data_IF_940405857469
#
_entry.id   IF_940405857469
#
_cell.length_a   1.000
_cell.length_b   1.000
_cell.length_c   1.000
_cell.angle_alpha   90.00
_cell.angle_beta   90.00
_cell.angle_gamma   90.00
#
_symmetry.space_group_name_H-M   'P 1'
#
loop_
_entity.id
_entity.type
_entity.pdbx_description
1 polymer ?
#
# COMPACT_ATOMS: atom_id res chain seq x y z
N UNK A 1 -86.78 -49.44 -4.23
CA UNK A 1 -85.18 -48.44 -4.08
C UNK A 1 -84.71 -47.83 -4.22
N UNK A 2 -84.61 -46.62 -3.48
CA UNK A 2 -84.08 -45.41 -3.63
C UNK A 2 -82.91 -45.70 -2.80
N UNK A 3 -81.21 -45.34 -3.97
CA UNK A 3 -80.34 -44.82 -3.34
C UNK A 3 -80.27 -43.20 -3.76
N UNK A 4 -79.62 -43.09 -1.99
CA UNK A 4 -79.78 -41.82 -1.87
C UNK A 4 -78.11 -41.19 -2.04
N UNK A 5 -77.11 -40.52 -2.72
CA UNK A 5 -75.97 -40.14 -2.61
C UNK A 5 -76.07 -38.94 -1.84
N UNK A 6 -74.86 -38.95 -0.99
CA UNK A 6 -74.29 -37.72 0.08
C UNK A 6 -73.80 -36.81 -1.02
N UNK A 7 -74.04 -35.69 -1.07
CA UNK A 7 -73.25 -34.59 -1.72
C UNK A 7 -72.33 -33.93 -0.42
N UNK A 8 -71.04 -34.05 -0.95
CA UNK A 8 -70.02 -33.64 -0.08
C UNK A 8 -69.61 -31.94 -0.48
N UNK A 9 -69.74 -31.49 0.44
CA UNK A 9 -69.77 -29.68 0.39
C UNK A 9 -67.91 -29.78 0.53
N UNK A 10 -67.16 -29.35 -0.40
CA UNK A 10 -65.79 -28.68 -0.74
C UNK A 10 -65.88 -27.35 -0.08
N UNK A 11 -65.41 -26.96 1.22
CA UNK A 11 -65.01 -25.95 1.40
C UNK A 11 -63.41 -25.20 1.23
N UNK A 12 -63.41 -24.69 0.51
CA UNK A 12 -61.81 -23.86 -0.13
C UNK A 12 -61.59 -23.06 0.78
N UNK A 13 -60.36 -23.24 1.98
CA UNK A 13 -59.98 -22.62 2.54
C UNK A 13 -58.66 -21.84 1.70
N UNK A 14 -59.80 -20.51 1.28
CA UNK A 14 -57.97 -19.26 0.89
C UNK A 14 -57.24 -18.72 1.65
N UNK A 15 -56.33 -19.14 1.51
CA UNK A 15 -54.85 -18.93 2.44
C UNK A 15 -53.92 -17.26 2.06
N UNK A 16 -54.16 -16.37 2.13
CA UNK A 16 -53.64 -15.28 1.97
C UNK A 16 -52.12 -15.23 2.38
N UNK A 17 -51.74 -15.91 1.51
CA UNK A 17 -49.89 -16.08 1.37
C UNK A 17 -49.40 -14.13 1.25
N UNK A 18 -49.09 -13.74 2.60
CA UNK A 18 -48.54 -12.52 2.81
C UNK A 18 -47.46 -12.44 2.82
N UNK A 19 -47.18 -12.02 1.43
CA UNK A 19 -45.25 -12.12 0.82
C UNK A 19 -44.88 -10.76 2.09
N UNK A 20 -44.18 -11.27 2.98
CA UNK A 20 -43.48 -10.23 3.71
C UNK A 20 -42.18 -9.75 2.71
N UNK A 21 -42.47 -9.02 1.74
CA UNK A 21 -40.56 -9.06 1.66
C UNK A 21 -39.85 -8.57 2.11
N UNK A 22 -38.15 -9.37 2.12
CA UNK A 22 -37.41 -8.87 3.24
C UNK A 22 -37.18 -7.43 2.74
N UNK A 23 -37.11 -6.39 4.01
CA UNK A 23 -36.56 -5.20 4.10
C UNK A 23 -35.13 -5.31 4.10
N UNK A 24 -34.38 -5.03 2.65
CA UNK A 24 -32.77 -5.38 2.92
C UNK A 24 -32.64 -3.89 4.09
N UNK A 25 -31.89 -4.03 4.75
CA UNK A 25 -31.45 -2.99 5.37
C UNK A 25 -30.39 -2.59 4.89
N UNK A 26 -30.02 -1.67 4.29
CA UNK A 26 -29.00 -1.38 3.61
C UNK A 26 -28.33 -0.77 4.39
N UNK A 27 -27.57 -1.28 4.92
CA UNK A 27 -26.19 -1.03 6.54
C UNK A 27 -25.42 0.24 5.50
N UNK A 28 -25.64 1.47 6.07
CA UNK A 28 -24.97 2.69 5.22
C UNK A 28 -23.15 2.08 5.27
N UNK A 29 -23.24 2.06 4.35
CA UNK A 29 -21.76 1.64 3.73
C UNK A 29 -20.86 2.92 4.32
N UNK A 30 -19.67 2.03 5.12
CA UNK A 30 -18.68 2.90 5.93
C UNK A 30 -18.60 4.05 4.70
N UNK A 31 -18.30 5.13 4.94
CA UNK A 31 -18.19 6.73 3.87
C UNK A 31 -16.81 7.04 4.61
N UNK A 32 -15.76 5.91 3.43
CA UNK A 32 -14.85 6.10 3.49
C UNK A 32 -14.51 8.20 3.62
N UNK A 33 -13.35 8.64 4.54
CA UNK A 33 -13.08 10.01 4.36
C UNK A 33 -12.67 10.65 2.92
N UNK A 34 -13.35 11.42 2.50
CA UNK A 34 -13.10 11.58 1.31
C UNK A 34 -11.85 12.76 1.10
N UNK A 35 -10.91 12.50 0.68
CA UNK A 35 -9.85 13.18 0.23
C UNK A 35 -9.96 14.28 -0.79
N UNK A 36 -9.46 15.27 -0.22
CA UNK A 36 -10.12 16.69 -1.16
C UNK A 36 -8.16 17.18 -1.70
N UNK A 37 -7.24 16.44 -1.67
CA UNK A 37 -6.21 16.81 -2.09
C UNK A 37 -5.57 15.50 -2.92
N UNK A 38 -4.54 16.01 -4.03
CA UNK A 38 -3.86 15.04 -4.57
C UNK A 38 -3.16 14.23 -3.67
N UNK A 39 -2.59 13.22 -4.45
CA UNK A 39 -1.43 12.30 -3.14
C UNK A 39 -0.37 12.61 -3.14
N UNK A 40 -0.36 13.16 -1.63
CA UNK A 40 1.46 13.56 -1.20
C UNK A 40 2.75 12.83 -2.24
N UNK A 41 2.85 13.03 -2.70
CA UNK A 41 4.47 12.51 -3.52
C UNK A 41 5.94 13.25 -3.09
N UNK A 42 6.64 12.65 -2.54
CA UNK A 42 8.03 12.83 -2.40
C UNK A 42 8.59 13.29 -2.92
N UNK A 43 9.29 14.54 -2.46
CA UNK A 43 10.29 15.33 -3.58
C UNK A 43 11.30 14.36 -3.86
N UNK A 44 11.67 13.58 -5.15
CA UNK A 44 12.45 13.21 -5.57
C UNK A 44 13.98 13.66 -5.98
N UNK A 45 14.01 14.82 -5.81
CA UNK A 45 15.80 15.58 -5.81
C UNK A 45 16.77 14.49 -5.33
N UNK A 46 16.43 14.18 -4.03
CA UNK A 46 17.06 13.85 -2.70
C UNK A 46 17.35 12.17 -2.59
N UNK A 47 16.64 11.26 -3.27
CA UNK A 47 16.18 10.07 -3.43
C UNK A 47 17.08 9.11 -4.95
N UNK A 48 17.89 8.38 -3.99
CA UNK A 48 18.18 7.67 -5.19
C UNK A 48 17.11 6.29 -5.35
N UNK A 49 16.94 5.97 -6.63
CA UNK A 49 16.06 4.69 -6.98
C UNK A 49 17.61 3.71 -6.75
N UNK A 50 17.03 2.64 -6.25
CA UNK A 50 17.91 1.14 -5.70
C UNK A 50 17.68 0.48 -6.88
N UNK A 51 19.14 0.25 -7.23
CA UNK A 51 18.75 -1.22 -8.41
C UNK A 51 19.03 -2.51 -7.40
N UNK A 52 18.09 -3.04 -7.13
CA UNK A 52 17.81 -4.45 -6.61
C UNK A 52 19.03 -5.18 -6.62
N UNK A 53 20.12 -5.53 -7.27
CA UNK A 53 21.29 -6.01 -7.79
C UNK A 53 22.65 -5.04 -7.27
N UNK A 54 22.26 -3.86 -7.29
CA UNK A 54 23.53 -3.01 -7.01
C UNK A 54 23.87 -3.07 -5.24
N UNK A 55 25.31 -3.75 -5.60
CA UNK A 55 25.83 -3.84 -4.14
C UNK A 55 26.81 -2.56 -4.21
N UNK A 56 26.09 -1.52 -3.00
CA UNK A 56 27.24 -0.53 -2.99
C UNK A 56 28.77 -1.04 -2.59
N UNK A 57 29.72 -0.44 -3.50
CA UNK A 57 30.97 -0.60 -3.15
C UNK A 57 30.99 -0.25 -1.55
N UNK A 58 31.33 -1.64 -0.92
CA UNK A 58 32.05 -1.46 0.43
C UNK A 58 32.74 -0.81 0.42
N UNK A 59 32.86 0.64 1.18
CA UNK A 59 34.17 1.65 1.42
C UNK A 59 35.20 0.81 1.91
N UNK A 60 36.26 0.69 1.18
CA UNK A 60 37.66 -0.16 1.95
C UNK A 60 37.68 0.94 3.26
N UNK A 61 37.43 -0.04 4.16
CA UNK A 61 37.74 1.32 5.51
C UNK A 61 39.12 0.51 6.02
N UNK A 62 40.05 1.68 6.25
CA UNK A 62 41.08 1.41 6.71
C UNK A 62 41.14 0.40 8.04
N UNK A 63 40.84 -0.64 8.12
CA UNK A 63 40.80 -1.50 9.65
C UNK A 63 42.40 -0.88 10.09
N UNK A 64 42.29 -0.32 11.18
CA UNK A 64 43.18 -0.74 12.29
C UNK A 64 43.11 -1.18 13.01
N UNK A 65 44.00 -2.25 13.19
CA UNK A 65 44.20 -3.59 13.78
C UNK A 65 43.76 -2.89 15.29
N UNK A 66 42.30 -3.75 16.25
CA UNK A 66 41.88 -3.48 17.32
C UNK A 66 43.36 -3.60 18.40
N UNK A 67 43.50 -3.17 19.10
CA UNK A 67 44.73 -3.13 20.11
C UNK A 67 43.51 -3.39 21.37
N UNK A 68 44.52 -4.75 21.60
CA UNK A 68 43.44 -5.44 23.15
C UNK A 68 41.82 -5.50 22.77
N UNK A 69 42.11 -6.92 22.51
CA UNK A 69 40.66 -7.30 22.83
C UNK A 69 40.75 -8.63 23.87
N UNK A 70 39.96 -7.99 25.14
CA UNK A 70 39.73 -8.97 26.17
C UNK A 70 39.40 -10.45 26.20
N UNK A 71 38.02 -10.84 25.22
CA UNK A 71 37.59 -11.94 25.11
C UNK A 71 37.17 -12.37 23.87
N UNK A 72 38.25 -12.81 22.93
CA UNK A 72 38.25 -14.35 22.17
C UNK A 72 36.52 -13.98 21.29
N UNK A 73 35.85 -13.18 20.87
CA UNK A 73 34.93 -12.90 20.68
C UNK A 73 34.59 -12.16 19.53
N UNK A 74 35.32 -12.05 18.41
CA UNK A 74 35.32 -11.41 17.03
C UNK A 74 33.66 -11.62 16.73
N UNK A 75 33.31 -9.90 16.35
CA UNK A 75 31.86 -9.91 15.70
C UNK A 75 32.73 -9.70 14.09
N UNK A 76 31.63 -10.32 13.81
CA UNK A 76 31.38 -9.89 11.76
C UNK A 76 31.27 -8.75 11.33
N UNK A 77 32.71 -8.19 10.74
CA UNK A 77 32.45 -6.59 10.72
C UNK A 77 31.76 -6.51 9.27
N UNK A 78 31.09 -5.07 9.13
CA UNK A 78 29.94 -4.89 8.26
C UNK A 78 29.00 -3.49 8.36
N UNK A 79 28.31 -3.61 7.56
CA UNK A 79 27.04 -2.58 8.17
C UNK A 79 25.83 -3.08 8.10
N UNK A 80 25.21 -2.95 8.89
CA UNK A 80 23.97 -3.46 9.63
C UNK A 80 22.81 -1.75 9.30
N UNK A 81 22.04 -1.86 8.63
CA UNK A 81 20.54 -1.43 8.72
C UNK A 81 19.68 -2.13 9.97
N UNK A 82 19.09 -0.64 10.37
CA UNK A 82 17.70 -0.88 11.30
C UNK A 82 16.87 -0.03 10.89
N UNK A 83 15.78 -0.29 11.10
CA UNK A 83 14.32 0.33 11.03
C UNK A 83 13.90 0.89 12.57
N UNK A 84 13.86 2.05 12.63
CA UNK A 84 13.12 2.50 13.74
C UNK A 84 11.98 3.27 13.96
N UNK A 85 11.12 3.22 12.93
CA UNK A 85 9.92 3.88 12.80
C UNK A 85 9.38 3.88 11.24
N UNK A 86 7.87 4.09 11.07
CA UNK A 86 7.18 4.04 9.94
C UNK A 86 6.64 5.16 10.18
N UNK A 87 6.12 5.49 9.27
CA UNK A 87 5.15 6.81 8.85
C UNK A 87 3.75 6.18 8.03
N UNK A 88 2.81 6.69 7.80
CA UNK A 88 1.75 6.49 6.89
C UNK A 88 1.97 6.06 5.20
N UNK A 89 1.03 5.19 4.37
CA UNK A 89 1.71 4.78 3.05
C UNK A 89 1.71 6.27 1.93
N UNK A 90 2.68 6.11 1.35
CA UNK A 90 2.76 7.24 0.38
C UNK A 90 2.35 6.84 -1.46
N UNK A 91 1.73 7.68 -1.81
CA UNK A 91 0.98 7.09 -3.09
C UNK A 91 1.94 7.60 -4.22
N UNK A 92 2.66 6.52 -4.80
CA UNK A 92 3.66 7.04 -6.12
C UNK A 92 3.17 6.57 -7.31
N UNK A 93 2.19 8.23 -7.99
CA UNK A 93 1.50 7.43 -9.32
C UNK A 93 1.94 7.34 -10.35
N UNK A 94 1.62 6.47 -11.13
CA UNK A 94 2.09 5.88 -12.60
C UNK A 94 1.48 6.54 -13.52
N UNK A 95 1.72 7.26 -14.42
CA UNK A 95 0.66 8.17 -15.71
C UNK A 95 0.33 9.36 -15.27
N UNK A 96 -1.04 9.66 -16.02
CA UNK A 96 -1.57 10.94 -15.26
C UNK A 96 -2.75 11.14 -14.71
N UNK A 97 -2.98 11.89 -13.93
CA UNK A 97 -4.07 12.01 -13.42
C UNK A 97 -5.58 12.30 -14.24
N UNK A 98 -6.45 11.18 -13.98
CA UNK A 98 -7.93 11.30 -14.54
C UNK A 98 -8.93 12.40 -13.91
N UNK A 99 -10.15 12.49 -14.61
CA UNK A 99 -10.77 13.60 -13.80
C UNK A 99 -12.10 13.48 -14.53
N UNK A 100 -13.23 13.09 -13.69
CA UNK A 100 -14.47 13.50 -14.09
C UNK A 100 -15.16 14.32 -13.01
N UNK A 101 -15.89 15.48 -14.01
CA UNK A 101 -16.78 16.68 -13.47
C UNK A 101 -18.45 16.28 -13.27
N UNK A 102 -19.14 15.48 -12.54
CA UNK A 102 -20.22 15.87 -12.38
C UNK A 102 -21.05 17.19 -12.56
N UNK A 103 -21.61 17.64 -13.58
CA UNK A 103 -21.98 18.78 -13.91
C UNK A 103 -24.08 18.63 -13.62
N UNK A 104 -24.02 17.06 -13.06
CA UNK A 104 -25.36 16.99 -12.77
C UNK A 104 -25.81 17.44 -11.09
N UNK A 105 -27.26 17.22 -10.93
CA UNK A 105 -27.74 17.77 -9.89
C UNK A 105 -27.95 16.22 -8.67
N UNK A 106 -27.65 15.11 -9.18
CA UNK A 106 -27.33 13.64 -8.95
C UNK A 106 -25.74 12.75 -8.90
N UNK A 107 -25.92 12.14 -7.85
CA UNK A 107 -24.59 11.24 -8.14
C UNK A 107 -24.38 10.46 -9.27
N UNK A 108 -23.46 10.76 -9.84
CA UNK A 108 -23.04 10.07 -10.94
C UNK A 108 -22.22 8.83 -10.85
N UNK A 109 -22.06 7.92 -11.76
CA UNK A 109 -21.14 6.83 -11.70
C UNK A 109 -19.95 7.61 -12.41
N UNK A 110 -18.28 7.24 -12.14
CA UNK A 110 -17.30 7.57 -12.65
C UNK A 110 -16.51 6.45 -13.03
N UNK A 111 -16.31 6.36 -14.06
CA UNK A 111 -15.00 5.12 -14.28
C UNK A 111 -13.98 5.76 -14.71
N UNK A 112 -12.56 5.28 -14.05
CA UNK A 112 -11.01 5.08 -14.46
C UNK A 112 -10.51 4.07 -14.85
N UNK A 113 -9.44 4.21 -15.71
CA UNK A 113 -8.93 2.76 -16.34
C UNK A 113 -7.64 3.28 -16.68
N UNK A 114 -6.35 2.39 -16.10
CA UNK A 114 -5.16 3.08 -16.35
C UNK A 114 -4.30 2.86 -17.72
N UNK A 115 -4.01 3.58 -18.07
CA UNK A 115 -3.56 3.86 -19.44
C UNK A 115 -2.45 3.38 -19.69
N UNK A 116 -1.15 3.65 -18.93
CA UNK A 116 -0.31 3.14 -19.03
C UNK A 116 0.69 1.63 -17.79
N UNK A 117 1.40 1.16 -18.49
CA UNK A 117 2.09 0.03 -17.43
C UNK A 117 3.31 0.60 -16.79
N UNK A 118 3.82 0.27 -15.80
CA UNK A 118 5.57 0.75 -15.89
C UNK A 118 5.99 -0.18 -14.00
N UNK A 119 6.25 0.18 -13.23
CA UNK A 119 7.54 -0.44 -12.23
C UNK A 119 7.87 0.21 -10.91
N UNK A 120 7.38 0.13 -9.95
CA UNK A 120 7.79 1.81 -9.06
C UNK A 120 8.70 0.62 -8.22
N UNK A 121 10.04 1.22 -7.83
CA UNK A 121 10.97 0.12 -7.22
C UNK A 121 10.89 1.05 -5.50
N UNK A 122 12.17 0.48 -4.86
CA UNK A 122 12.77 1.10 -3.70
C UNK A 122 13.55 2.35 -4.37
N UNK A 123 13.08 2.99 -3.42
CA UNK A 123 14.21 4.45 -3.21
C UNK A 123 14.29 4.78 -1.64
N UNK A 124 15.52 5.47 -1.50
CA UNK A 124 16.17 5.81 -0.50
C UNK A 124 16.79 6.62 -0.38
N UNK A 125 17.20 7.52 0.74
CA UNK A 125 17.87 8.87 1.03
C UNK A 125 19.12 8.33 1.91
N UNK A 126 20.05 8.71 2.16
CA UNK A 126 21.07 8.80 2.80
C UNK A 126 21.72 7.60 2.13
N UNK A 127 22.89 7.27 3.39
CA UNK A 127 23.80 6.07 2.68
C UNK A 127 23.42 5.03 3.72
N UNK A 128 23.06 3.96 3.05
CA UNK A 128 22.64 3.11 3.24
C UNK A 128 23.32 1.72 3.80
N UNK A 129 24.66 1.55 3.09
CA UNK A 129 25.76 0.57 3.17
C UNK A 129 25.28 -0.85 3.28
N UNK A 130 24.06 -1.29 3.02
CA UNK A 130 23.85 -2.75 3.06
C UNK A 130 22.64 -2.83 1.60
N UNK A 131 22.80 -3.92 1.03
CA UNK A 131 21.84 -3.92 0.45
C UNK A 131 20.30 -3.99 0.65
N UNK A 132 19.43 -3.51 -0.65
CA UNK A 132 18.17 -2.86 -0.22
C UNK A 132 16.86 -4.26 0.31
N UNK A 133 17.64 -5.70 -0.53
CA UNK A 133 16.61 -7.01 0.03
C UNK A 133 16.88 -6.97 2.03
N UNK A 134 18.57 -6.81 2.63
CA UNK A 134 18.73 -7.04 3.50
C UNK A 134 17.77 -5.56 4.63
N UNK A 135 17.49 -4.52 3.95
CA UNK A 135 16.91 -3.42 4.69
C UNK A 135 15.18 -3.77 4.57
N UNK A 136 15.07 -4.78 3.59
CA UNK A 136 13.72 -5.01 3.49
C UNK A 136 13.28 -5.64 4.59
N UNK A 137 14.02 -7.09 5.04
CA UNK A 137 13.92 -8.02 5.71
C UNK A 137 13.73 -7.29 6.85
N UNK A 138 14.67 -6.19 7.26
CA UNK A 138 14.55 -5.65 8.54
C UNK A 138 13.37 -4.37 9.02
N UNK A 139 13.01 -4.37 7.49
CA UNK A 139 11.43 -3.56 7.66
C UNK A 139 10.34 -3.81 7.88
N UNK A 140 10.35 -5.72 7.16
CA UNK A 140 8.96 -6.45 7.26
C UNK A 140 9.05 -6.94 8.72
N UNK A 141 10.31 -7.46 9.27
CA UNK A 141 10.51 -8.03 10.83
C UNK A 141 10.73 -7.04 11.66
N UNK A 142 10.62 -5.96 11.24
CA UNK A 142 10.56 -4.54 13.00
C UNK A 142 8.67 -4.22 12.83
N UNK A 143 8.29 -4.02 11.62
CA UNK A 143 6.97 -3.52 11.64
C UNK A 143 5.70 -4.42 11.21
N UNK A 144 6.42 -5.27 10.90
CA UNK A 144 5.27 -6.55 10.66
C UNK A 144 4.45 -6.49 9.66
N UNK A 145 5.09 -5.97 8.23
CA UNK A 145 4.22 -5.36 7.05
C UNK A 145 4.98 -6.34 6.17
N UNK A 146 4.02 -6.77 4.64
CA UNK A 146 4.54 -7.07 3.83
C UNK A 146 5.18 -5.97 2.51
N UNK A 147 6.63 -5.45 2.23
CA UNK A 147 6.34 -4.95 0.97
C UNK A 147 7.54 -5.64 0.31
N UNK A 148 7.86 -4.96 -0.95
CA UNK A 148 8.70 -5.42 -2.18
C UNK A 148 9.98 -4.48 -2.52
N UNK A 149 10.80 -5.25 -3.08
CA UNK A 149 11.70 -4.25 -3.64
C UNK A 149 11.09 -3.83 -5.07
N UNK A 150 10.35 -4.01 -5.50
CA UNK A 150 9.69 -3.79 -6.51
C UNK A 150 8.08 -3.91 -6.96
N UNK A 151 7.38 -3.19 -7.81
CA UNK A 151 6.00 -3.50 -8.22
C UNK A 151 5.87 -3.25 -9.42
N UNK A 152 5.23 -4.41 -10.14
CA UNK A 152 4.75 -3.62 -11.51
C UNK A 152 3.01 -2.83 -11.40
N UNK A 153 2.91 -2.27 -12.89
CA UNK A 153 1.55 -1.40 -12.29
C UNK A 153 1.11 -1.84 -14.04
N UNK A 154 0.37 -2.38 -13.89
CA UNK A 154 -0.58 -2.86 -15.46
C UNK A 154 -1.24 -1.83 -15.51
N UNK A 155 -1.45 -1.92 -16.91
CA UNK A 155 -2.77 -1.11 -18.02
C UNK A 155 -3.84 -1.83 -18.18
N UNK A 156 -4.76 -0.97 -17.90
CA UNK A 156 -6.34 -2.11 -18.08
C UNK A 156 -6.76 -2.30 -16.84
N UNK A 157 -5.94 -1.99 -15.04
CA UNK A 157 -6.31 -1.87 -14.12
C UNK A 157 -7.71 -0.51 -13.78
N UNK A 158 -9.15 -0.91 -13.79
CA UNK A 158 -10.50 -0.43 -14.03
C UNK A 158 -10.78 -0.05 -12.59
N UNK A 159 -11.33 0.72 -12.14
CA UNK A 159 -11.93 1.65 -10.82
C UNK A 159 -13.03 2.43 -11.27
N UNK A 160 -14.53 2.30 -10.27
CA UNK A 160 -15.85 3.16 -10.82
C UNK A 160 -16.21 3.29 -9.37
N UNK A 161 -16.14 4.89 -9.25
CA UNK A 161 -16.91 5.35 -8.03
C UNK A 161 -17.58 6.33 -8.06
N UNK A 162 -18.09 7.04 -7.08
CA UNK A 162 -20.17 7.77 -6.86
C UNK A 162 -19.28 9.28 -7.29
N UNK A 163 -19.44 9.94 -8.49
CA UNK A 163 -19.06 10.97 -7.83
C UNK A 163 -20.23 11.93 -8.07
N UNK A 164 -20.04 12.82 -6.68
CA UNK A 164 -20.96 13.91 -5.90
C UNK A 164 -21.74 15.25 -7.19
N UNK A 165 -23.05 15.55 -6.71
CA UNK A 165 -23.36 16.47 -7.89
C UNK A 165 -22.32 17.80 -7.69
N UNK A 166 -22.25 18.80 -8.79
CA UNK A 166 -21.01 19.71 -8.85
C UNK A 166 -19.86 18.97 -8.67
N UNK A 167 -19.55 18.14 -8.67
CA UNK A 167 -17.81 17.81 -8.23
C UNK A 167 -17.46 17.10 -8.90
N UNK A 168 -15.92 17.15 -9.06
CA UNK A 168 -15.08 16.65 -10.51
C UNK A 168 -14.03 15.62 -9.23
N UNK A 169 -14.36 14.35 -9.28
CA UNK A 169 -13.78 13.21 -9.28
C UNK A 169 -12.57 12.97 -9.61
N UNK A 170 -11.52 13.21 -9.00
CA UNK A 170 -10.11 13.09 -9.41
C UNK A 170 -9.33 11.19 -9.12
N UNK A 171 -8.43 10.99 -10.03
CA UNK A 171 -7.90 9.09 -9.72
C UNK A 171 -6.63 9.38 -10.58
N UNK A 172 -5.52 8.67 -10.03
CA UNK A 172 -4.62 8.28 -9.83
C UNK A 172 -3.68 6.64 -9.74
N UNK A 173 -3.85 6.43 -10.38
CA UNK A 173 -3.40 4.86 -10.56
C UNK A 173 -1.48 4.61 -10.61
N UNK A 174 -1.36 3.43 -9.10
CA UNK A 174 -0.11 3.60 -8.73
C UNK A 174 0.07 2.74 -7.57
N UNK A 175 1.34 3.11 -7.45
CA UNK A 175 2.19 2.12 -6.05
C UNK A 175 1.80 2.77 -4.76
N UNK A 176 1.27 2.41 -3.56
CA UNK A 176 1.22 2.69 -1.63
C UNK A 176 2.85 2.21 -1.74
N UNK A 177 3.57 3.44 -0.99
CA UNK A 177 4.62 2.68 -0.67
C UNK A 177 4.85 3.18 1.03
N UNK A 178 5.36 2.48 1.53
CA UNK A 178 5.48 2.77 3.00
C UNK A 178 7.15 3.36 3.46
N UNK A 179 6.83 4.57 3.90
CA UNK A 179 7.92 5.56 4.39
C UNK A 179 8.33 4.73 5.71
N UNK A 180 9.62 4.38 5.38
CA UNK A 180 10.35 3.20 6.82
C UNK A 180 11.81 5.07 7.25
N UNK A 181 11.75 4.61 8.25
CA UNK A 181 13.48 5.57 8.45
C UNK A 181 14.25 4.63 9.76
N UNK A 182 15.57 5.01 9.48
CA UNK A 182 16.03 4.28 10.16
C UNK A 182 17.44 4.68 10.21
N UNK A 183 18.32 3.51 10.67
CA UNK A 183 20.01 3.76 10.45
C UNK A 183 20.74 2.87 10.06
N UNK A 184 22.08 3.13 9.13
CA UNK A 184 22.68 2.27 8.87
C UNK A 184 24.26 2.73 9.63
N UNK A 185 24.71 1.24 10.27
CA UNK A 185 25.30 2.11 10.84
C UNK A 185 26.81 0.07 11.02
N UNK A 186 28.26 0.79 11.07
CA UNK A 186 29.20 -0.11 11.00
C UNK A 186 29.45 -1.02 11.71
N UNK A 187 29.58 -2.16 11.96
CA UNK A 187 30.18 -2.86 13.06
C UNK A 187 31.32 -3.48 13.14
N UNK A 188 32.55 -3.21 13.72
CA UNK A 188 33.93 -3.76 13.92
C UNK A 188 34.13 -5.10 14.11
N UNK A 189 34.82 -5.62 13.78
CA UNK A 189 35.74 -6.80 14.15
C UNK A 189 35.65 -6.78 15.86
N UNK A 190 36.27 -5.74 16.52
CA UNK A 190 35.79 -5.56 18.24
C UNK A 190 35.12 -5.37 18.61
N UNK A 191 33.52 -5.71 17.69
CA UNK A 191 32.43 -5.58 18.16
C UNK A 191 31.68 -4.21 18.64
N UNK A 192 32.61 -2.87 18.59
CA UNK A 192 32.32 -1.58 18.61
C UNK A 192 31.62 -1.19 17.45
N UNK A 193 30.66 -0.56 17.45
CA UNK A 193 29.78 0.30 16.51
C UNK A 193 30.53 2.27 15.98
N UNK A 194 30.25 1.77 14.61
CA UNK A 194 30.67 3.28 14.15
C UNK A 194 29.69 4.20 13.98
N UNK A 195 29.83 5.72 13.38
CA UNK A 195 28.65 6.63 13.05
C UNK A 195 27.45 5.72 12.59
N UNK A 196 26.44 6.73 13.41
CA UNK A 196 25.08 5.96 12.68
C UNK A 196 24.60 7.08 11.43
N UNK A 197 24.50 6.62 10.30
CA UNK A 197 23.61 7.35 9.31
C UNK A 197 22.47 7.41 8.90
N UNK A 198 21.75 8.52 9.07
CA UNK A 198 20.42 7.98 9.27
C UNK A 198 19.63 7.56 7.56
N UNK A 199 19.18 7.04 7.47
CA UNK A 199 18.72 6.25 6.73
C UNK A 199 17.06 6.36 6.00
N UNK A 200 16.18 7.23 5.27
CA UNK A 200 14.97 7.23 4.85
C UNK A 200 14.64 6.02 3.68
N UNK A 201 13.91 5.42 3.62
CA UNK A 201 13.30 4.45 2.61
C UNK A 201 11.94 4.36 2.24
N UNK A 202 11.93 4.40 1.02
CA UNK A 202 10.37 3.95 0.39
C UNK A 202 10.02 2.71 0.09
N UNK A 203 9.40 2.06 0.14
CA UNK A 203 9.57 -0.06 0.10
C UNK A 203 7.86 0.24 -0.56
N UNK A 204 7.64 -0.21 -2.12
CA UNK A 204 6.37 -0.37 -2.55
C UNK A 204 5.64 -1.52 -1.39
N UNK A 205 4.27 -1.47 -1.88
CA UNK A 205 3.40 -2.05 -0.37
C UNK A 205 2.46 -3.19 -1.18
N UNK A 206 1.76 -1.86 -1.74
CA UNK A 206 0.25 -2.35 -2.95
C UNK A 206 0.33 -1.45 -4.05
N UNK A 207 -0.37 -2.21 -4.78
CA UNK A 207 -0.81 -1.24 -6.21
C UNK A 207 -2.25 -0.84 -5.61
N UNK A 208 -2.52 0.09 -5.92
CA UNK A 208 -4.07 0.55 -6.09
C UNK A 208 -4.23 2.39 -7.28
N UNK A 209 -5.52 2.75 -6.90
CA UNK A 209 -5.76 3.55 -7.43
C UNK A 209 -5.86 4.98 -5.78
N UNK A 210 -5.63 5.66 -5.94
CA UNK A 210 -5.44 7.09 -5.01
C UNK A 210 -6.55 8.12 -6.24
N UNK A 211 -7.79 8.12 -5.11
CA UNK A 211 -9.40 9.20 -5.64
C UNK A 211 -9.23 10.03 -4.84
N UNK A 212 -9.57 11.22 -5.15
CA UNK A 212 -10.05 12.57 -4.18
C UNK A 212 -10.74 13.42 -5.32
N UNK A 213 -11.55 14.61 -4.37
CA UNK A 213 -12.73 14.99 -4.83
C UNK A 213 -12.22 16.41 -4.96
N UNK A 214 -12.40 17.17 -5.61
CA UNK A 214 -12.33 18.86 -5.91
C UNK A 214 -13.47 19.58 -6.81
#
# INVERSE_FOLDING_TARGET
MRRTRPVIAVTALVLALGSAAPAFATDPEPTEPVQTAPPAEPEESDLVDADPEEVDDLPSVPVKPPVDQPDGRACEPGYRYQATSKSKDYHKGVGVTQSNYNGTSRTARSTFTSEVAGKVGVSYSGKLGVKVSVAIVDIESEFNVNVAAEMSVSMGNTIAVQTPPKTTTNAKYGVYRLKSYGYSQYKYANCTNGTKNNVTIYTPRRVGWYIWES
#
